data_IF_137008135619
#
_entry.id   IF_137008135619
#
_cell.length_a   1.000
_cell.length_b   1.000
_cell.length_c   1.000
_cell.angle_alpha   90.00
_cell.angle_beta   90.00
_cell.angle_gamma   90.00
#
_symmetry.space_group_name_H-M   'P 1'
#
loop_
_entity.id
_entity.type
_entity.pdbx_description
1 polymer ?
#
# COMPACT_ATOMS: atom_id res chain seq x y z
N UNK A 1 33.16 9.88 -71.42
CA UNK A 1 32.77 10.86 -70.65
C UNK A 1 33.33 10.73 -68.71
N UNK A 2 33.61 11.67 -68.51
CA UNK A 2 34.02 11.33 -67.07
C UNK A 2 33.52 10.66 -65.85
N UNK A 3 34.73 10.13 -65.09
CA UNK A 3 35.64 10.79 -64.63
C UNK A 3 35.31 10.91 -63.06
N UNK A 4 35.97 11.12 -62.05
CA UNK A 4 36.34 11.31 -60.94
C UNK A 4 35.54 10.08 -59.91
N UNK A 5 36.23 9.97 -58.40
CA UNK A 5 37.06 10.37 -58.20
C UNK A 5 36.68 10.83 -56.59
N UNK A 6 37.34 9.95 -55.51
CA UNK A 6 37.98 9.81 -54.15
C UNK A 6 37.15 11.15 -52.94
N UNK A 7 36.84 10.29 -51.59
CA UNK A 7 37.24 10.77 -50.55
C UNK A 7 37.10 10.40 -49.22
N UNK A 8 37.92 9.84 -48.58
CA UNK A 8 37.56 9.41 -46.92
C UNK A 8 37.80 10.36 -46.89
N UNK A 9 37.00 11.38 -45.36
CA UNK A 9 37.13 12.12 -44.16
C UNK A 9 36.76 11.73 -42.79
N UNK A 10 38.01 11.54 -41.92
CA UNK A 10 37.89 11.58 -40.87
C UNK A 10 37.74 12.54 -40.09
N UNK A 11 36.41 12.76 -39.05
CA UNK A 11 36.05 13.70 -38.52
C UNK A 11 36.63 13.78 -36.81
N UNK A 12 37.75 14.05 -36.65
CA UNK A 12 37.98 14.40 -35.12
C UNK A 12 37.47 14.85 -34.25
N UNK A 13 36.99 15.05 -33.29
CA UNK A 13 36.33 15.64 -32.30
C UNK A 13 37.47 15.96 -31.92
N UNK A 14 37.79 17.58 -31.47
CA UNK A 14 38.08 17.89 -30.27
C UNK A 14 38.14 17.74 -29.16
N UNK A 15 39.26 17.44 -28.35
CA UNK A 15 39.68 17.46 -26.42
C UNK A 15 39.56 19.18 -25.90
N UNK A 16 38.60 19.35 -25.00
CA UNK A 16 38.66 20.96 -24.82
C UNK A 16 37.72 21.55 -23.33
N UNK A 17 38.37 20.88 -22.57
CA UNK A 17 38.86 21.69 -21.28
C UNK A 17 37.28 22.45 -20.39
N UNK A 18 36.68 21.98 -19.08
CA UNK A 18 37.16 22.63 -17.55
C UNK A 18 36.57 22.28 -16.74
N UNK A 19 37.14 21.88 -15.68
CA UNK A 19 37.00 22.51 -14.16
C UNK A 19 35.93 21.63 -13.93
N UNK A 20 36.38 20.52 -12.76
CA UNK A 20 36.55 20.35 -11.18
C UNK A 20 35.38 21.52 -10.33
N UNK A 21 33.98 21.44 -10.00
CA UNK A 21 33.68 21.88 -8.54
C UNK A 21 33.67 20.71 -7.67
N UNK A 22 34.11 21.00 -6.47
CA UNK A 22 34.20 20.56 -5.39
C UNK A 22 33.25 21.48 -4.85
N UNK A 23 32.19 20.92 -3.70
CA UNK A 23 31.37 21.67 -3.25
C UNK A 23 30.43 20.57 -2.46
N UNK A 24 30.74 20.09 -1.46
CA UNK A 24 30.08 19.51 -0.41
C UNK A 24 29.66 20.50 0.83
N UNK A 25 28.19 20.25 0.71
CA UNK A 25 27.30 20.97 1.91
C UNK A 25 26.69 20.06 2.37
N UNK A 26 26.69 20.32 3.47
CA UNK A 26 26.36 19.33 4.86
C UNK A 26 25.29 19.35 5.09
N UNK A 27 24.73 18.52 5.20
CA UNK A 27 23.19 18.41 5.87
C UNK A 27 23.61 18.20 7.46
N UNK A 28 22.90 19.68 7.85
CA UNK A 28 22.79 19.87 9.03
C UNK A 28 21.96 18.96 10.25
N UNK A 29 21.97 18.07 10.82
CA UNK A 29 21.35 17.44 11.99
C UNK A 29 21.03 18.69 13.34
N UNK A 30 19.30 18.22 12.93
CA UNK A 30 19.09 19.59 14.38
C UNK A 30 17.90 18.68 14.92
N UNK A 31 17.17 18.08 16.07
CA UNK A 31 16.32 17.95 17.30
C UNK A 31 15.88 17.72 17.45
N UNK A 32 15.72 16.42 17.40
CA UNK A 32 14.83 15.66 18.10
C UNK A 32 14.39 16.56 19.53
N UNK A 33 13.99 16.63 20.46
CA UNK A 33 13.52 16.08 22.04
C UNK A 33 11.88 16.67 22.39
N UNK A 34 11.90 16.02 23.42
CA UNK A 34 10.46 16.27 24.02
C UNK A 34 9.62 16.75 24.66
N UNK A 35 8.43 16.03 25.18
CA UNK A 35 7.75 16.28 26.61
C UNK A 35 5.84 16.84 26.22
N UNK A 36 5.02 15.75 26.57
CA UNK A 36 4.91 15.62 27.84
C UNK A 36 3.61 16.39 29.01
N UNK A 37 2.31 15.97 28.99
CA UNK A 37 1.62 16.54 30.17
C UNK A 37 0.90 18.12 29.94
N UNK A 38 -0.23 18.44 30.28
CA UNK A 38 -1.02 17.82 31.82
C UNK A 38 -2.75 18.60 31.42
N UNK A 39 -3.57 17.50 31.61
CA UNK A 39 -4.70 18.39 33.09
C UNK A 39 -5.71 17.44 32.37
N UNK A 40 -7.14 17.19 33.42
CA UNK A 40 -7.44 17.39 34.55
C UNK A 40 -8.49 16.70 35.23
N UNK A 41 -8.30 15.55 36.21
CA UNK A 41 -9.11 14.98 36.94
C UNK A 41 -10.13 15.46 37.54
N UNK A 42 -11.68 15.06 37.22
CA UNK A 42 -12.89 15.25 37.99
C UNK A 42 -13.27 13.60 37.83
N UNK A 43 -13.54 13.03 38.60
CA UNK A 43 -14.81 12.60 39.50
C UNK A 43 -14.60 11.32 40.58
N UNK A 44 -13.48 12.34 41.44
CA UNK A 44 -13.37 11.57 42.74
C UNK A 44 -14.49 11.95 43.25
N UNK A 45 -15.76 11.40 44.09
CA UNK A 45 -16.68 12.04 45.12
C UNK A 45 -18.59 11.64 44.84
N UNK A 46 -18.64 10.57 44.83
CA UNK A 46 -19.85 9.92 45.88
C UNK A 46 -19.64 8.84 46.22
N UNK A 47 -19.72 8.77 47.91
CA UNK A 47 -20.36 8.38 48.76
C UNK A 47 -21.43 7.11 48.54
N UNK A 48 -21.10 6.27 49.61
CA UNK A 48 -20.98 6.06 50.68
C UNK A 48 -21.07 4.50 51.61
N UNK A 49 -20.33 5.14 52.43
CA UNK A 49 -20.62 3.75 53.48
C UNK A 49 -21.05 2.80 53.59
N UNK A 50 -20.64 1.30 53.73
CA UNK A 50 -21.30 -0.09 53.79
C UNK A 50 -20.28 -0.58 55.01
N UNK A 51 -21.12 -1.51 56.06
CA UNK A 51 -20.31 -1.76 57.09
C UNK A 51 -19.73 -3.59 56.90
N UNK A 52 -19.15 -3.48 57.49
CA UNK A 52 -18.07 -5.01 57.56
C UNK A 52 -19.30 -6.32 57.99
N UNK A 53 -19.19 -7.18 56.92
CA UNK A 53 -19.68 -8.44 57.63
C UNK A 53 -18.91 -9.60 57.51
N UNK A 54 -19.04 -10.31 58.75
CA UNK A 54 -17.69 -11.79 58.78
C UNK A 54 -18.28 -12.98 57.65
N UNK A 55 -16.97 -13.33 57.94
CA UNK A 55 -17.07 -14.67 56.63
C UNK A 55 -17.37 -15.82 57.60
N UNK A 56 -18.71 -16.14 56.65
CA UNK A 56 -18.83 -17.68 56.66
C UNK A 56 -18.52 -18.83 56.14
N UNK A 57 -17.92 -20.17 56.78
CA UNK A 57 -17.35 -20.81 56.37
C UNK A 57 -18.52 -21.91 55.29
N UNK A 58 -17.80 -22.42 54.37
CA UNK A 58 -18.31 -22.42 53.08
C UNK A 58 -19.42 -24.06 53.26
N UNK A 59 -20.54 -24.61 53.36
CA UNK A 59 -20.95 -25.69 53.21
C UNK A 59 -21.14 -25.94 51.77
N UNK A 60 -20.92 -27.24 51.60
CA UNK A 60 -20.15 -28.01 50.56
C UNK A 60 -21.58 -28.02 49.80
N UNK A 61 -21.51 -27.13 48.54
CA UNK A 61 -22.92 -27.61 47.49
C UNK A 61 -22.67 -28.30 46.38
N UNK A 62 -23.44 -29.19 46.19
CA UNK A 62 -23.64 -30.21 44.98
C UNK A 62 -22.90 -29.98 44.07
N UNK A 63 -22.26 -30.91 43.40
CA UNK A 63 -21.74 -30.59 41.77
C UNK A 63 -22.63 -30.15 41.50
N UNK A 64 -23.22 -29.42 40.42
CA UNK A 64 -24.19 -29.02 39.33
C UNK A 64 -22.98 -29.19 37.87
N UNK A 65 -23.76 -30.63 37.16
CA UNK A 65 -23.11 -30.57 36.27
C UNK A 65 -22.50 -29.23 35.39
N UNK A 66 -21.36 -28.81 35.25
CA UNK A 66 -20.65 -27.80 34.73
C UNK A 66 -21.04 -28.31 32.75
N UNK A 67 -22.32 -27.81 32.40
CA UNK A 67 -22.05 -27.46 31.31
C UNK A 67 -21.12 -26.63 30.73
N UNK A 68 -20.31 -27.40 29.66
CA UNK A 68 -18.79 -26.28 29.33
C UNK A 68 -19.49 -24.89 29.11
N UNK A 69 -19.48 -23.77 29.26
CA UNK A 69 -20.01 -22.78 28.62
C UNK A 69 -19.29 -22.19 27.44
N UNK A 70 -19.95 -22.45 26.67
CA UNK A 70 -19.63 -21.99 25.22
C UNK A 70 -19.69 -20.58 24.96
N UNK A 71 -18.91 -20.03 25.34
CA UNK A 71 -18.67 -18.65 25.58
C UNK A 71 -18.64 -18.40 23.71
N UNK A 72 -19.81 -17.37 23.04
CA UNK A 72 -20.06 -17.26 21.55
C UNK A 72 -18.79 -16.90 21.13
N UNK A 73 -18.00 -17.68 19.78
CA UNK A 73 -17.14 -17.39 19.63
C UNK A 73 -16.48 -15.78 19.77
N UNK A 74 -15.37 -15.27 20.29
CA UNK A 74 -14.83 -14.01 19.88
C UNK A 74 -14.53 -13.52 18.18
N UNK A 75 -15.28 -13.58 17.10
CA UNK A 75 -15.24 -13.67 15.67
C UNK A 75 -14.05 -13.13 16.04
N UNK A 76 -12.83 -14.19 15.15
CA UNK A 76 -11.31 -13.84 14.91
C UNK A 76 -11.06 -12.37 14.56
N UNK A 77 -10.44 -11.45 15.10
CA UNK A 77 -9.87 -10.42 14.51
C UNK A 77 -9.69 -10.33 13.03
N UNK A 78 -10.56 -10.22 12.46
CA UNK A 78 -10.43 -9.91 10.97
C UNK A 78 -9.30 -9.65 10.34
N UNK A 79 -8.09 -10.35 9.95
CA UNK A 79 -6.76 -9.74 10.14
C UNK A 79 -6.99 -9.66 8.08
N UNK A 80 -6.98 -8.19 7.95
CA UNK A 80 -7.19 -7.45 6.75
C UNK A 80 -5.80 -7.96 5.77
N UNK A 81 -6.89 -8.74 5.07
CA UNK A 81 -6.11 -9.56 4.35
C UNK A 81 -5.04 -8.46 2.96
N UNK A 82 -3.84 -8.93 3.01
CA UNK A 82 -2.95 -8.01 1.89
C UNK A 82 -3.39 -9.41 0.74
N UNK A 83 -3.30 -8.85 -0.34
CA UNK A 83 -3.05 -9.47 -1.61
C UNK A 83 -2.10 -9.44 -2.06
N UNK A 84 -1.25 -10.52 -2.46
CA UNK A 84 0.19 -10.44 -2.82
C UNK A 84 0.13 -11.16 -4.19
N UNK A 85 1.22 -11.08 -5.80
CA UNK A 85 1.91 -11.52 -6.58
C UNK A 85 3.28 -10.85 -6.69
N UNK A 86 3.58 -12.25 -6.99
CA UNK A 86 5.38 -12.50 -7.42
C UNK A 86 5.20 -12.17 -9.13
N UNK A 87 6.56 -11.35 -9.72
CA UNK A 87 6.64 -11.01 -10.58
C UNK A 87 8.30 -11.08 -10.41
N UNK A 88 8.88 -11.94 -11.98
CA UNK A 88 10.09 -12.01 -12.00
C UNK A 88 10.63 -10.73 -12.62
N UNK A 89 11.54 -10.15 -12.04
CA UNK A 89 12.11 -9.26 -12.98
C UNK A 89 12.96 -9.54 -13.96
N UNK A 90 12.69 -9.10 -15.38
CA UNK A 90 13.39 -9.47 -16.75
C UNK A 90 13.90 -8.41 -17.04
N UNK A 91 14.53 -8.27 -18.28
CA UNK A 91 15.76 -7.91 -18.89
C UNK A 91 14.85 -6.48 -19.13
N UNK A 92 13.89 -6.72 -20.05
CA UNK A 92 12.86 -5.63 -20.54
C UNK A 92 12.44 -4.36 -19.20
N UNK A 93 12.37 -4.88 -17.76
CA UNK A 93 12.38 -4.39 -16.28
C UNK A 93 14.02 -3.62 -16.49
N UNK A 94 15.19 -4.03 -16.60
CA UNK A 94 15.93 -3.22 -16.84
C UNK A 94 16.39 -2.25 -17.35
N UNK A 95 17.15 -1.47 -16.78
CA UNK A 95 18.00 -0.17 -17.15
C UNK A 95 19.73 -0.95 -17.49
N UNK A 96 20.63 -0.18 -18.57
CA UNK A 96 21.93 -0.20 -18.20
C UNK A 96 22.69 -0.67 -16.87
N UNK A 97 22.37 -0.04 -15.80
CA UNK A 97 22.94 0.18 -15.00
C UNK A 97 22.97 -2.11 -14.08
N UNK A 98 22.33 -2.62 -14.87
CA UNK A 98 21.41 -3.92 -14.53
C UNK A 98 20.36 -4.41 -13.61
N UNK A 99 19.35 -3.08 -12.93
CA UNK A 99 18.80 -3.04 -11.95
C UNK A 99 17.48 -2.39 -12.84
N UNK A 100 16.00 -2.59 -11.96
CA UNK A 100 15.11 -2.15 -12.22
C UNK A 100 15.01 -1.03 -11.99
N UNK A 101 14.76 -0.31 -13.94
CA UNK A 101 14.48 0.93 -14.20
C UNK A 101 13.72 1.65 -13.29
N UNK A 102 13.21 2.98 -12.25
CA UNK A 102 11.93 3.20 -11.83
C UNK A 102 11.00 3.03 -12.59
N UNK A 103 10.59 3.80 -13.37
CA UNK A 103 9.36 3.80 -14.15
C UNK A 103 8.54 2.58 -14.10
N UNK A 104 9.56 0.90 -14.73
CA UNK A 104 8.88 -0.28 -14.35
C UNK A 104 8.27 -0.93 -13.29
N UNK A 105 8.61 0.16 -12.19
CA UNK A 105 7.79 -0.28 -11.24
C UNK A 105 6.67 -0.13 -10.96
N UNK A 106 5.88 1.35 -11.63
CA UNK A 106 4.94 2.07 -12.24
C UNK A 106 3.88 0.96 -12.92
N UNK A 107 4.85 0.69 -13.93
CA UNK A 107 3.77 -0.38 -14.85
C UNK A 107 3.83 -1.45 -13.77
N UNK A 108 4.06 -2.32 -13.18
CA UNK A 108 3.99 -3.50 -12.39
C UNK A 108 3.23 -3.76 -11.25
N UNK A 109 3.12 -1.89 -10.67
CA UNK A 109 2.32 -2.12 -10.08
C UNK A 109 0.79 -1.55 -10.35
N UNK A 110 0.77 -1.20 -11.87
CA UNK A 110 -0.40 -1.38 -12.49
C UNK A 110 -1.28 -2.72 -12.61
N UNK A 111 -0.49 -3.58 -12.92
CA UNK A 111 -0.14 -5.58 -13.20
C UNK A 111 -0.88 -5.45 -11.61
N UNK A 112 -0.35 -5.46 -10.80
CA UNK A 112 -0.79 -5.89 -9.26
C UNK A 112 -2.14 -5.45 -9.23
N UNK A 113 -2.44 -4.21 -9.79
CA UNK A 113 -3.79 -3.85 -9.19
C UNK A 113 -4.81 -4.16 -10.30
N UNK A 114 -4.69 -4.18 -11.23
CA UNK A 114 -5.11 -5.27 -12.43
C UNK A 114 -5.76 -7.04 -12.13
N UNK A 115 -4.79 -7.31 -11.72
CA UNK A 115 -4.60 -8.74 -10.83
C UNK A 115 -5.51 -8.87 -9.78
N UNK A 116 -5.54 -7.73 -8.97
CA UNK A 116 -6.14 -7.53 -7.39
C UNK A 116 -7.46 -7.25 -8.33
N UNK A 117 -8.26 -6.72 -8.59
CA UNK A 117 -9.52 -6.55 -9.54
C UNK A 117 -9.99 -8.10 -9.64
N UNK A 118 -9.16 -8.24 -10.29
CA UNK A 118 -9.87 -9.84 -11.13
C UNK A 118 -9.98 -10.88 -10.49
N UNK A 119 -9.23 -10.76 -9.03
CA UNK A 119 -8.57 -12.52 -8.64
C UNK A 119 -9.09 -11.99 -7.28
N UNK A 120 -8.42 -10.86 -7.17
CA UNK A 120 -8.77 -10.12 -5.53
C UNK A 120 -10.53 -9.69 -5.30
N UNK A 121 -10.95 -8.92 -6.27
CA UNK A 121 -12.23 -8.67 -5.84
C UNK A 121 -13.38 -9.39 -6.55
N UNK A 122 -12.82 -10.11 -7.70
CA UNK A 122 -14.04 -10.65 -8.77
C UNK A 122 -14.44 -9.95 -9.47
N UNK A 123 -14.13 -9.01 -9.95
CA UNK A 123 -14.19 -7.77 -11.33
C UNK A 123 -13.17 -7.77 -11.86
N UNK A 124 -13.56 -8.25 -13.14
CA UNK A 124 -12.58 -8.87 -14.14
C UNK A 124 -12.18 -7.88 -14.90
N UNK A 125 -10.93 -7.37 -15.07
CA UNK A 125 -10.53 -5.66 -15.40
C UNK A 125 -10.30 -5.95 -16.56
N UNK A 126 -10.14 -6.90 -17.34
CA UNK A 126 -10.67 -6.73 -18.71
C UNK A 126 -11.93 -5.99 -19.49
N UNK A 127 -12.94 -6.77 -18.48
CA UNK A 127 -14.20 -7.07 -18.86
C UNK A 127 -14.76 -5.07 -18.40
N UNK A 128 -13.78 -4.62 -17.15
CA UNK A 128 -14.30 -3.39 -16.63
C UNK A 128 -14.12 -2.33 -17.55
N UNK A 129 -13.23 -2.66 -17.97
CA UNK A 129 -12.24 -1.43 -19.52
C UNK A 129 -13.07 -1.54 -20.78
N UNK A 130 -13.68 -3.19 -20.78
CA UNK A 130 -13.69 -2.98 -22.61
C UNK A 130 -15.27 -2.97 -22.58
N UNK A 131 -16.02 -3.52 -21.58
CA UNK A 131 -17.52 -3.47 -21.95
C UNK A 131 -18.40 -2.28 -20.92
N UNK A 132 -17.53 -2.86 -19.68
CA UNK A 132 -18.28 -1.80 -18.62
C UNK A 132 -17.94 0.20 -18.84
N UNK A 133 -16.42 0.01 -19.64
CA UNK A 133 -16.18 1.53 -19.96
C UNK A 133 -15.82 2.08 -18.66
N UNK A 134 -15.43 1.10 -17.78
CA UNK A 134 -14.73 2.14 -16.35
C UNK A 134 -13.78 1.80 -16.39
N UNK A 135 -12.43 2.56 -15.47
CA UNK A 135 -11.42 1.99 -15.30
C UNK A 135 -11.44 2.82 -14.06
N UNK A 136 -10.17 2.47 -13.45
CA UNK A 136 -9.30 2.92 -12.10
C UNK A 136 -8.27 3.84 -12.07
N UNK A 137 -8.01 4.90 -13.05
CA UNK A 137 -6.69 5.84 -13.04
C UNK A 137 -6.12 6.14 -11.46
N UNK A 138 -5.01 6.18 -11.77
CA UNK A 138 -4.02 6.33 -10.63
C UNK A 138 -4.06 8.51 -10.40
N UNK A 139 -4.59 8.73 -9.53
CA UNK A 139 -5.27 10.22 -8.96
C UNK A 139 -3.59 11.33 -7.75
N UNK A 140 -2.94 9.90 -7.25
CA UNK A 140 -1.72 9.95 -6.65
C UNK A 140 -1.19 8.83 -6.38
N UNK A 141 0.05 9.00 -6.51
CA UNK A 141 1.54 7.88 -6.05
C UNK A 141 2.39 8.59 -5.22
N UNK A 142 3.13 8.54 -3.97
CA UNK A 142 3.46 8.36 -3.01
C UNK A 142 4.67 7.31 -3.18
N UNK A 143 6.03 7.26 -3.66
CA UNK A 143 6.75 5.93 -3.67
C UNK A 143 7.98 6.46 -3.28
N UNK A 144 8.58 5.42 -2.04
CA UNK A 144 9.91 5.52 -1.96
C UNK A 144 10.83 4.52 -2.42
N UNK A 145 12.05 3.91 -2.69
CA UNK A 145 12.88 3.16 -3.60
C UNK A 145 13.77 3.07 -2.24
N UNK A 146 13.75 1.89 -1.82
CA UNK A 146 14.61 1.67 -0.65
C UNK A 146 15.85 1.11 -1.01
N UNK A 147 15.91 0.13 -1.83
CA UNK A 147 16.57 -0.55 -2.15
C UNK A 147 16.53 -1.07 -3.85
N UNK A 148 17.34 -1.59 -4.68
CA UNK A 148 17.68 -1.72 -6.34
C UNK A 148 16.60 -2.87 -6.20
N UNK A 149 15.88 -3.21 -7.43
CA UNK A 149 15.99 -4.89 -7.40
C UNK A 149 16.96 -5.32 -8.86
N UNK A 150 17.08 -6.58 -9.12
CA UNK A 150 18.00 -6.62 -9.99
C UNK A 150 17.19 -7.86 -11.07
N UNK A 151 17.69 -7.93 -11.98
CA UNK A 151 17.63 -9.22 -13.20
C UNK A 151 17.35 -10.11 -12.27
N UNK A 152 16.46 -11.03 -12.48
CA UNK A 152 16.52 -12.77 -12.02
C UNK A 152 15.42 -12.36 -10.60
N UNK A 153 15.56 -11.23 -9.75
CA UNK A 153 14.80 -11.41 -8.93
C UNK A 153 13.42 -11.68 -8.76
N UNK A 154 13.16 -12.45 -7.58
CA UNK A 154 11.62 -12.85 -7.55
C UNK A 154 11.09 -11.74 -6.65
N UNK A 155 10.66 -10.51 -7.13
CA UNK A 155 9.70 -9.46 -6.54
C UNK A 155 8.26 -9.65 -5.98
N UNK A 156 8.05 -9.60 -4.91
CA UNK A 156 6.89 -9.93 -4.58
C UNK A 156 6.33 -8.59 -4.11
N UNK A 157 5.22 -8.23 -5.20
CA UNK A 157 4.08 -7.18 -4.78
C UNK A 157 3.01 -6.86 -3.89
N UNK A 158 2.99 -6.64 -3.20
CA UNK A 158 0.59 -6.49 -2.37
C UNK A 158 0.75 -5.29 -1.94
N UNK A 159 -0.18 -5.21 -1.67
CA UNK A 159 -1.55 -3.89 -1.42
C UNK A 159 -2.46 -4.33 -0.15
N UNK A 160 -2.82 -3.12 -0.01
CA UNK A 160 -3.94 -3.22 1.41
C UNK A 160 -4.54 -2.26 1.52
N UNK A 161 -6.34 -1.89 1.20
CA UNK A 161 -6.77 -0.82 1.33
C UNK A 161 -6.68 0.10 2.75
N UNK A 162 -6.66 1.03 2.42
CA UNK A 162 -6.31 1.94 3.58
C UNK A 162 -7.42 2.70 3.61
N UNK A 163 -8.70 3.52 2.76
CA UNK A 163 -9.41 4.33 2.33
C UNK A 163 -10.08 4.06 1.55
N UNK A 164 -11.68 3.37 1.93
CA UNK A 164 -12.88 3.77 0.92
C UNK A 164 -13.26 4.90 0.85
N UNK A 165 -13.43 5.46 -0.19
CA UNK A 165 -14.61 7.11 0.04
C UNK A 165 -15.40 6.46 -1.60
N UNK A 166 -16.11 7.74 -1.89
CA UNK A 166 -17.45 7.60 -2.57
C UNK A 166 -16.87 6.76 -3.88
N UNK A 167 -15.80 7.73 -5.06
CA UNK A 167 -15.42 7.18 -5.95
C UNK A 167 -13.87 6.86 -5.89
N UNK A 168 -13.02 7.00 -5.28
CA UNK A 168 -11.87 7.19 -4.16
C UNK A 168 -11.35 5.70 -3.58
N UNK A 169 -10.29 5.05 -3.66
CA UNK A 169 -9.85 4.08 -3.16
C UNK A 169 -7.96 4.63 -2.86
N UNK A 170 -7.62 4.67 -1.17
CA UNK A 170 -6.35 4.58 -1.03
C UNK A 170 -5.41 3.27 -0.85
N UNK A 171 -4.83 2.95 -1.42
CA UNK A 171 -3.90 1.72 -0.87
C UNK A 171 -2.69 1.80 -0.18
N UNK A 172 -1.89 1.18 0.49
CA UNK A 172 -0.65 0.93 0.91
C UNK A 172 0.17 -0.23 0.36
N UNK A 173 0.89 0.45 -0.82
CA UNK A 173 1.54 -0.92 -1.69
C UNK A 173 3.27 -1.05 -1.10
N UNK A 174 3.62 -2.34 -1.22
CA UNK A 174 4.99 -2.79 -1.04
C UNK A 174 5.64 -3.77 -1.71
N UNK A 175 6.87 -3.75 -2.46
CA UNK A 175 7.41 -4.32 -3.04
C UNK A 175 8.72 -5.43 -1.91
N UNK A 176 9.21 -6.51 -2.48
CA UNK A 176 9.97 -7.02 -1.30
C UNK A 176 10.66 -8.72 -2.03
N UNK A 177 11.64 -8.66 -1.93
CA UNK A 177 12.41 -9.58 -2.46
C UNK A 177 13.28 -10.76 -1.14
N UNK A 178 12.29 -11.47 -0.74
CA UNK A 178 12.46 -12.40 0.83
C UNK A 178 11.77 -11.25 1.26
N UNK A 179 12.83 -10.67 2.32
CA UNK A 179 12.39 -10.11 4.08
C UNK A 179 12.59 -8.92 3.87
N UNK A 180 13.70 -7.82 2.20
CA UNK A 180 14.09 -7.14 1.92
C UNK A 180 13.20 -6.12 1.36
N UNK A 181 12.61 -4.94 2.15
CA UNK A 181 11.49 -4.15 1.07
C UNK A 181 12.39 -2.73 0.29
N UNK A 182 11.85 -3.99 -1.02
CA UNK A 182 12.66 -2.93 -2.08
C UNK A 182 11.70 -1.61 -2.40
N UNK A 183 10.88 -1.49 -2.25
CA UNK A 183 9.66 -0.29 -2.24
C UNK A 183 8.46 0.02 -1.10
N UNK A 184 8.04 1.08 -1.04
CA UNK A 184 6.80 1.49 -0.41
C UNK A 184 6.04 2.19 -1.17
N UNK A 185 4.66 2.14 -1.31
CA UNK A 185 4.43 3.21 -2.00
C UNK A 185 2.70 3.35 -1.29
N UNK A 186 2.19 4.67 -1.55
CA UNK A 186 0.59 4.98 -0.73
C UNK A 186 -0.30 5.59 -2.46
N UNK A 187 -0.57 4.99 -3.02
CA UNK A 187 -1.86 4.75 -4.35
C UNK A 187 -2.94 5.36 -4.29
N UNK A 188 -3.62 6.66 -4.72
CA UNK A 188 -5.38 6.60 -5.09
C UNK A 188 -5.51 6.18 -5.99
N UNK A 189 -6.67 5.39 -6.20
CA UNK A 189 -7.15 4.78 -7.18
C UNK A 189 -8.22 5.77 -7.09
N UNK A 190 -9.12 6.33 -8.68
CA UNK A 190 -10.58 6.67 -9.06
C UNK A 190 -11.33 5.92 -9.55
N UNK A 191 -12.26 5.41 -9.29
CA UNK A 191 -13.13 5.20 -10.57
C UNK A 191 -13.90 5.96 -11.00
N UNK A 192 -13.85 5.96 -12.43
CA UNK A 192 -14.07 6.51 -13.55
C UNK A 192 -15.13 6.08 -14.42
N UNK A 193 -15.79 6.70 -15.74
CA UNK A 193 -16.10 6.38 -16.20
C UNK A 193 -15.23 6.77 -17.98
N UNK A 194 -14.86 5.93 -18.76
CA UNK A 194 -14.22 5.97 -19.74
C UNK A 194 -14.46 6.80 -21.05
N UNK A 195 -16.02 6.51 -20.82
CA UNK A 195 -16.76 7.52 -21.95
C UNK A 195 -16.99 9.81 -22.19
N UNK A 196 -17.11 8.92 -20.49
CA UNK A 196 -17.11 10.41 -20.07
C UNK A 196 -15.84 11.59 -19.55
N UNK A 197 -15.22 10.60 -19.04
CA UNK A 197 -13.64 10.84 -18.28
C UNK A 197 -14.29 11.43 -17.19
N UNK A 198 -14.96 10.88 -16.48
CA UNK A 198 -15.44 11.50 -15.05
C UNK A 198 -15.17 10.49 -13.59
N UNK A 199 -15.16 10.47 -12.79
CA UNK A 199 -15.05 9.66 -11.62
C UNK A 199 -17.08 9.47 -11.25
N UNK A 200 -16.75 8.19 -11.03
CA UNK A 200 -18.34 7.97 -10.72
C UNK A 200 -18.34 6.97 -8.95
N UNK A 201 -19.39 7.03 -8.36
CA UNK A 201 -19.46 5.74 -7.67
C UNK A 201 -18.58 4.42 -7.60
N UNK A 202 -18.03 4.30 -6.90
CA UNK A 202 -17.79 2.59 -6.45
C UNK A 202 -18.80 1.97 -6.33
N UNK A 203 -18.83 0.85 -8.09
CA UNK A 203 -19.91 -0.02 -7.60
C UNK A 203 -20.59 -1.07 -6.51
N UNK A 204 -21.29 -0.76 -5.67
CA UNK A 204 -22.01 -1.70 -4.68
C UNK A 204 -20.73 -3.38 -4.76
N UNK A 205 -21.25 -3.93 -5.70
CA UNK A 205 -20.27 -5.70 -5.72
C UNK A 205 -18.40 -4.90 -5.73
N UNK A 206 -18.45 -4.66 -5.70
CA UNK A 206 -16.34 -3.60 -5.76
C UNK A 206 -16.76 -3.45 -4.62
N UNK A 207 -17.08 -2.84 -3.73
CA UNK A 207 -17.05 -1.48 -2.90
C UNK A 207 -17.27 -3.11 -1.43
N UNK A 208 -18.63 -3.86 -1.70
CA UNK A 208 -18.50 -5.30 -0.55
C UNK A 208 -16.99 -5.54 -0.64
N UNK A 209 -16.39 -6.02 -1.84
CA UNK A 209 -15.18 -6.69 -2.05
C UNK A 209 -14.07 -6.17 -1.49
N UNK A 210 -13.89 -4.83 -1.43
CA UNK A 210 -12.53 -4.51 -0.81
C UNK A 210 -12.56 -4.17 0.32
N UNK A 211 -13.89 -4.29 1.14
CA UNK A 211 -13.48 -4.54 2.85
C UNK A 211 -12.69 -5.72 3.39
N UNK A 212 -12.42 -6.78 2.40
CA UNK A 212 -11.54 -7.71 2.82
C UNK A 212 -10.20 -7.47 2.95
N UNK A 213 -9.47 -6.86 2.08
CA UNK A 213 -8.24 -5.75 2.19
C UNK A 213 -8.23 -4.49 3.42
N UNK A 214 -9.39 -3.94 4.14
CA UNK A 214 -9.24 -3.02 4.47
C UNK A 214 -8.31 -3.18 6.13
N UNK A 215 -6.95 -2.12 5.87
CA UNK A 215 -6.64 -2.49 7.70
C UNK A 215 -7.65 -2.16 8.60
N UNK A 216 -7.48 -2.90 9.32
CA UNK A 216 -8.22 -2.64 10.94
C UNK A 216 -8.22 -0.82 10.99
N UNK A 217 -9.76 -0.29 11.20
CA UNK A 217 -9.67 1.09 11.08
C UNK A 217 -10.22 2.16 10.22
N UNK A 218 -10.53 0.91 8.81
CA UNK A 218 -10.62 2.09 7.84
C UNK A 218 -12.06 2.16 7.71
N UNK A 219 -12.24 3.61 8.08
CA UNK A 219 -13.68 4.47 8.59
C UNK A 219 -14.32 4.09 6.44
N UNK A 220 -15.25 3.18 6.65
CA UNK A 220 -16.75 3.42 5.83
C UNK A 220 -16.89 4.71 5.65
N UNK A 221 -16.90 6.02 6.34
CA UNK A 221 -17.68 7.44 6.17
C UNK A 221 -17.64 8.04 5.25
N UNK A 222 -18.43 7.99 3.99
CA UNK A 222 -18.76 8.84 2.75
C UNK A 222 -19.42 9.55 3.57
N UNK A 223 -19.25 11.57 3.34
CA UNK A 223 -20.17 12.36 4.01
C UNK A 223 -20.05 12.65 2.27
N UNK A 224 -21.98 12.53 2.17
CA UNK A 224 -22.66 13.00 1.15
C UNK A 224 -22.90 14.29 0.34
#
# INVERSE_FOLDING_TARGET
MTALGNAMATGVVPEGAARNARGGERFADAGAKPAAAVMTSVWKTLLGFLPFVPAATPAAAPQRDVQPDVQPGVEPYAVSAMFEREELIRFAHCDPAGIVFYPQYFVLLNGLVEDWFTDGLGADSAELVTVRKMGTPTARMDCTFSRPSRLGDRLVLGLTVTKIGNSAIDLDVQGRVGDEIRLKARQTLVMCCLETMKSVPIPPEIRASLARYCRNGCSSEGKG
#
